data_IF_912919935414
#
_entry.id   IF_912919935414
#
_cell.length_a   1.000
_cell.length_b   1.000
_cell.length_c   1.000
_cell.angle_alpha   90.00
_cell.angle_beta   90.00
_cell.angle_gamma   90.00
#
_symmetry.space_group_name_H-M   'P 1'
#
loop_
_entity.id
_entity.type
_entity.pdbx_description
1 polymer ?
#
# COMPACT_ATOMS: atom_id res chain seq x y z
N UNK A 1 -0.57 -10.97 22.31
CA UNK A 1 -0.02 -9.29 22.38
C UNK A 1 -1.29 -8.76 21.09
N UNK A 2 -1.54 -8.09 21.81
CA UNK A 2 -2.00 -6.68 20.66
C UNK A 2 -1.48 -6.14 20.18
N UNK A 3 -1.61 -5.88 19.00
CA UNK A 3 -1.16 -5.33 17.98
C UNK A 3 -0.97 -3.90 18.20
N UNK A 4 0.40 -3.13 18.63
CA UNK A 4 0.22 -1.57 19.05
C UNK A 4 -0.10 -1.10 17.54
N UNK A 5 -0.80 0.25 17.58
CA UNK A 5 -1.35 0.85 16.60
C UNK A 5 -0.44 1.04 15.10
N UNK A 6 1.41 1.14 15.79
CA UNK A 6 2.34 1.14 15.29
C UNK A 6 3.00 -0.09 14.32
N UNK A 7 2.43 -0.93 14.76
CA UNK A 7 2.83 -2.21 14.35
C UNK A 7 2.26 -2.42 12.84
N UNK A 8 2.00 -1.37 12.30
CA UNK A 8 1.37 -2.11 11.12
C UNK A 8 1.28 -0.94 10.01
N UNK A 9 1.43 -0.93 8.30
CA UNK A 9 1.44 0.11 7.49
C UNK A 9 0.19 -0.27 6.78
N UNK A 10 -0.20 0.80 6.09
CA UNK A 10 -1.94 1.10 5.26
C UNK A 10 -1.37 1.71 4.47
N UNK A 11 -1.82 1.02 2.77
CA UNK A 11 -1.67 1.37 2.06
C UNK A 11 -2.10 2.96 1.13
N UNK A 12 -3.57 3.20 1.94
CA UNK A 12 -4.12 4.12 1.64
C UNK A 12 -3.22 5.61 2.50
N UNK A 13 -2.55 5.15 3.35
CA UNK A 13 -1.45 6.15 4.68
C UNK A 13 -0.32 6.30 3.38
N UNK A 14 0.39 5.69 2.84
CA UNK A 14 1.41 5.53 1.66
C UNK A 14 0.83 6.55 0.86
N UNK A 15 -0.63 6.29 0.28
CA UNK A 15 -0.73 7.23 -0.72
C UNK A 15 -0.72 8.37 -0.84
N UNK A 16 -1.48 8.85 0.18
CA UNK A 16 -1.97 10.17 0.79
C UNK A 16 -0.65 10.90 0.86
N UNK A 17 0.77 9.84 1.47
CA UNK A 17 1.47 10.83 1.52
C UNK A 17 2.46 11.19 0.85
N UNK A 18 2.52 10.50 -0.37
CA UNK A 18 3.16 10.28 -1.62
C UNK A 18 2.26 11.68 -2.59
N UNK A 19 0.99 11.52 -2.89
CA UNK A 19 0.49 13.04 -2.55
C UNK A 19 0.70 14.36 -2.16
N UNK A 20 0.94 13.96 -0.74
CA UNK A 20 1.27 15.10 -0.35
C UNK A 20 3.01 15.91 -0.23
N UNK A 21 3.89 15.08 -0.84
CA UNK A 21 5.09 15.08 -1.42
C UNK A 21 4.87 16.18 -2.74
N UNK A 22 3.70 15.40 -3.45
CA UNK A 22 3.69 15.75 -5.25
C UNK A 22 2.73 17.31 -4.86
N UNK A 23 1.95 17.52 -4.11
CA UNK A 23 1.75 18.87 -4.33
C UNK A 23 2.33 19.64 -3.61
N UNK A 24 2.94 19.77 -2.57
CA UNK A 24 4.20 20.55 -1.80
C UNK A 24 5.62 20.66 -2.89
N UNK A 25 5.59 19.20 -3.79
CA UNK A 25 7.00 19.73 -4.79
C UNK A 25 6.08 20.94 -5.67
N UNK A 26 4.89 20.48 -6.15
CA UNK A 26 4.26 21.50 -6.88
C UNK A 26 4.31 22.84 -6.48
N UNK A 27 3.86 23.40 -5.40
CA UNK A 27 3.97 24.68 -5.07
C UNK A 27 5.33 25.15 -4.33
N UNK A 28 6.65 24.39 -4.39
CA UNK A 28 7.69 25.03 -3.98
C UNK A 28 8.58 25.08 -5.45
N UNK A 29 7.90 24.34 -6.67
CA UNK A 29 8.19 24.79 -7.62
C UNK A 29 7.76 26.29 -8.39
N UNK A 30 6.48 26.17 -8.44
CA UNK A 30 5.50 27.74 -8.46
C UNK A 30 6.27 28.56 -7.93
N UNK A 31 6.62 28.37 -6.70
CA UNK A 31 7.18 29.57 -6.08
C UNK A 31 8.82 29.56 -6.42
N UNK A 32 9.41 29.16 -7.06
CA UNK A 32 10.79 29.34 -7.16
C UNK A 32 10.90 30.08 -8.84
N UNK A 33 9.81 29.82 -9.63
CA UNK A 33 9.71 30.50 -10.95
C UNK A 33 9.03 31.43 -10.93
N UNK A 34 8.36 31.87 -9.78
CA UNK A 34 7.80 33.51 -9.51
C UNK A 34 8.63 34.00 -8.88
N UNK A 35 9.67 33.37 -8.19
CA UNK A 35 10.38 34.53 -8.04
C UNK A 35 11.75 34.71 -8.87
N UNK A 36 12.24 33.54 -9.83
CA UNK A 36 13.60 33.54 -10.28
C UNK A 36 12.96 33.85 -11.68
N UNK A 37 11.31 34.60 -11.74
CA UNK A 37 11.11 34.81 -13.25
C UNK A 37 11.37 34.35 -14.59
N UNK A 38 11.71 32.68 -14.33
CA UNK A 38 12.43 31.72 -14.97
C UNK A 38 11.35 30.17 -15.16
N UNK A 39 10.75 29.99 -16.18
CA UNK A 39 10.35 28.78 -16.08
C UNK A 39 11.44 27.42 -15.94
N UNK A 40 11.50 27.05 -14.90
CA UNK A 40 12.53 26.25 -14.50
C UNK A 40 12.24 24.70 -15.02
N UNK A 41 10.89 24.45 -15.45
CA UNK A 41 10.54 22.97 -15.95
C UNK A 41 10.21 22.83 -17.31
N UNK A 42 11.09 21.30 -18.04
CA UNK A 42 11.12 21.55 -18.97
C UNK A 42 10.01 19.72 -19.51
N UNK A 43 9.17 19.54 -18.12
CA UNK A 43 8.06 18.53 -18.23
C UNK A 43 6.33 18.99 -17.50
N UNK A 44 5.49 18.51 -17.77
CA UNK A 44 4.55 18.05 -17.27
C UNK A 44 4.41 18.13 -15.39
N UNK A 45 4.03 18.62 -14.31
CA UNK A 45 4.29 18.58 -13.19
C UNK A 45 4.03 17.12 -12.83
N UNK A 46 5.24 16.95 -11.89
CA UNK A 46 5.24 15.14 -11.17
C UNK A 46 3.70 15.44 -10.59
N UNK A 47 3.23 14.27 -11.23
CA UNK A 47 1.96 13.68 -10.27
C UNK A 47 2.20 12.81 -9.61
N UNK A 48 1.10 11.96 -9.13
CA UNK A 48 1.63 10.82 -7.94
C UNK A 48 1.98 9.83 -8.58
N UNK A 49 1.08 9.51 -9.39
CA UNK A 49 1.63 8.28 -10.31
C UNK A 49 3.05 8.22 -10.97
N UNK A 50 3.59 9.51 -11.72
CA UNK A 50 5.17 9.93 -11.78
C UNK A 50 6.00 9.89 -10.38
N UNK A 51 5.53 10.36 -9.49
CA UNK A 51 6.95 10.48 -8.13
C UNK A 51 7.91 9.34 -8.25
N UNK A 52 8.93 9.67 -8.48
CA UNK A 52 10.39 8.67 -8.28
C UNK A 52 11.07 9.08 -7.29
N UNK A 53 11.54 8.70 -6.11
CA UNK A 53 12.84 9.18 -5.85
C UNK A 53 14.28 10.88 -6.41
N UNK A 54 14.16 9.70 -7.48
CA UNK A 54 15.08 10.46 -8.18
C UNK A 54 14.61 11.81 -9.02
N UNK A 55 13.49 11.56 -9.74
CA UNK A 55 12.80 12.94 -9.93
C UNK A 55 12.57 14.07 -8.96
N UNK A 56 12.21 13.52 -7.95
CA UNK A 56 12.11 14.60 -6.69
C UNK A 56 13.12 14.61 -6.55
N UNK A 57 14.48 14.34 -6.54
CA UNK A 57 16.20 14.41 -6.43
C UNK A 57 16.32 15.51 -6.92
N UNK A 58 16.13 15.48 -8.47
CA UNK A 58 16.46 16.10 -9.37
C UNK A 58 15.78 17.54 -9.33
N UNK A 59 14.12 17.20 -9.57
CA UNK A 59 13.78 18.74 -9.17
C UNK A 59 14.35 19.80 -7.93
N UNK A 60 14.44 19.13 -7.15
CA UNK A 60 14.88 19.56 -5.53
C UNK A 60 16.06 20.03 -6.09
N UNK A 61 17.15 19.76 -6.94
CA UNK A 61 18.37 20.17 -7.02
C UNK A 61 18.28 22.07 -7.84
N UNK A 62 17.25 21.59 -8.87
CA UNK A 62 17.02 22.60 -10.15
C UNK A 62 16.51 23.98 -9.42
N UNK A 63 15.76 23.41 -8.24
CA UNK A 63 15.14 24.71 -7.47
C UNK A 63 16.07 25.14 -6.33
N UNK A 64 16.66 24.31 -5.79
CA UNK A 64 17.77 24.44 -5.11
C UNK A 64 18.61 25.60 -5.51
N UNK A 65 19.62 24.99 -6.34
CA UNK A 65 20.55 26.22 -7.59
C UNK A 65 19.78 27.72 -8.03
N UNK A 66 18.45 27.24 -8.64
CA UNK A 66 17.73 28.45 -9.12
C UNK A 66 17.44 29.58 -7.67
N UNK A 67 17.12 28.65 -6.64
CA UNK A 67 16.66 30.20 -5.64
C UNK A 67 18.29 30.24 -4.77
N UNK A 68 19.21 30.13 -5.38
CA UNK A 68 20.84 29.99 -4.45
C UNK A 68 20.70 31.37 -5.46
N UNK A 69 20.30 31.82 -6.79
CA UNK A 69 20.71 33.18 -7.22
C UNK A 69 19.94 34.00 -7.53
N UNK A 70 19.14 33.85 -6.49
CA UNK A 70 17.97 35.42 -6.64
C UNK A 70 17.69 35.59 -4.82
N UNK A 71 17.53 36.89 -4.56
CA UNK A 71 16.90 37.04 -2.91
C UNK A 71 15.63 36.54 -2.67
N UNK A 72 15.39 35.07 -2.42
CA UNK A 72 14.36 34.44 -2.24
C UNK A 72 14.10 34.04 -0.41
N UNK A 73 12.94 34.44 -0.34
CA UNK A 73 12.85 34.44 1.68
C UNK A 73 13.80 33.01 2.22
N UNK A 74 14.11 33.38 3.10
CA UNK A 74 15.31 31.99 4.10
C UNK A 74 14.63 31.51 4.45
N UNK A 75 13.05 31.26 4.80
CA UNK A 75 12.03 30.00 5.24
C UNK A 75 12.28 28.66 3.97
N UNK A 76 11.75 29.59 2.83
CA UNK A 76 11.61 28.60 1.54
C UNK A 76 13.12 27.56 1.27
N UNK A 77 13.81 28.35 1.04
CA UNK A 77 15.35 27.84 0.83
C UNK A 77 15.59 27.20 2.28
N UNK A 78 15.40 27.18 3.12
CA UNK A 78 15.59 26.45 4.05
C UNK A 78 14.44 25.11 4.27
N UNK A 79 12.83 25.09 4.27
CA UNK A 79 12.46 24.50 3.71
C UNK A 79 12.74 23.11 2.63
N UNK A 80 13.15 24.10 1.28
CA UNK A 80 13.92 22.95 0.34
C UNK A 80 15.33 22.48 0.57
N UNK A 81 15.87 22.69 1.37
CA UNK A 81 17.26 21.99 2.23
C UNK A 81 16.95 21.33 3.02
N UNK A 82 15.68 21.41 3.30
CA UNK A 82 15.50 19.87 4.40
C UNK A 82 14.68 18.84 3.78
N UNK A 83 13.81 19.40 2.96
CA UNK A 83 13.29 18.20 2.33
C UNK A 83 13.59 17.78 1.01
N UNK A 84 15.20 17.98 0.49
CA UNK A 84 15.76 17.76 -0.74
C UNK A 84 16.29 16.49 0.26
N UNK A 85 16.75 16.20 1.25
CA UNK A 85 17.47 15.16 2.11
C UNK A 85 16.51 14.11 2.53
N UNK A 86 15.30 14.43 3.05
CA UNK A 86 14.09 13.37 3.67
C UNK A 86 13.32 12.95 2.46
N UNK A 87 12.98 13.45 1.75
CA UNK A 87 11.71 13.21 0.50
C UNK A 87 12.42 12.16 -0.10
N UNK A 88 13.29 12.16 -0.58
CA UNK A 88 13.48 10.87 -1.75
C UNK A 88 13.82 9.71 -0.49
N UNK A 89 14.60 9.75 0.90
CA UNK A 89 14.55 9.08 1.74
C UNK A 89 12.75 7.92 2.06
N UNK A 90 12.53 8.90 2.20
CA UNK A 90 11.00 8.53 2.40
C UNK A 90 10.04 8.15 1.34
N UNK A 91 10.24 8.50 -0.42
CA UNK A 91 9.93 7.55 -1.30
C UNK A 91 10.44 6.31 -1.61
N UNK A 92 11.22 5.83 -1.55
CA UNK A 92 12.37 5.20 -1.09
C UNK A 92 12.02 3.60 -0.33
N UNK A 93 11.54 4.68 0.37
CA UNK A 93 10.59 3.67 2.09
C UNK A 93 9.23 3.03 1.43
N UNK A 94 8.63 3.90 1.13
CA UNK A 94 7.00 4.10 0.40
C UNK A 94 7.39 3.02 -0.72
N UNK A 95 8.59 3.07 -1.31
CA UNK A 95 8.02 2.19 -2.97
C UNK A 95 8.57 0.90 -2.15
N UNK A 96 9.43 0.67 -1.10
CA UNK A 96 9.73 -0.83 -0.16
C UNK A 96 8.13 -1.29 0.35
N UNK A 97 7.88 -0.36 0.90
CA UNK A 97 6.05 -0.82 1.54
C UNK A 97 4.92 -1.08 0.76
N UNK A 98 5.30 -0.40 -0.83
CA UNK A 98 4.28 -0.78 -1.80
C UNK A 98 4.53 -2.52 -1.86
N UNK A 99 5.97 -2.86 -2.34
CA UNK A 99 6.11 -4.25 -2.93
C UNK A 99 5.85 -5.41 -2.12
N UNK A 100 5.74 -4.74 -0.22
CA UNK A 100 5.09 -6.04 0.68
C UNK A 100 3.49 -5.53 0.38
N UNK A 101 2.81 -4.43 0.27
CA UNK A 101 1.68 -4.54 0.54
C UNK A 101 1.35 -5.49 -0.75
N UNK A 102 2.06 -6.00 -2.05
CA UNK A 102 1.73 -6.51 -2.94
C UNK A 102 0.06 -6.78 -3.67
N UNK A 103 -0.83 -5.25 -3.56
CA UNK A 103 -2.21 -4.74 -3.73
C UNK A 103 -2.96 -5.45 -2.79
N UNK A 104 -2.17 -5.51 -1.67
CA UNK A 104 -3.04 -6.02 0.19
C UNK A 104 -3.38 -3.94 0.81
N UNK A 105 -4.48 -3.91 1.71
CA UNK A 105 -4.78 -2.88 2.18
C UNK A 105 -4.18 -2.38 2.95
N UNK A 106 -2.87 -3.70 3.79
CA UNK A 106 -1.97 -3.51 4.83
C UNK A 106 -1.43 -5.22 5.36
N UNK A 107 -0.41 -4.64 6.06
CA UNK A 107 0.26 -5.09 6.56
C UNK A 107 1.09 -5.08 7.60
N UNK A 108 1.33 -5.97 8.10
CA UNK A 108 1.97 -5.89 10.07
C UNK A 108 3.46 -5.59 9.85
N UNK A 109 3.89 -5.24 10.75
CA UNK A 109 5.52 -4.55 10.11
C UNK A 109 6.22 -6.08 10.86
N UNK A 110 5.89 -6.93 11.98
CA UNK A 110 6.33 -8.23 13.06
C UNK A 110 6.27 -9.07 11.99
N UNK A 111 5.02 -9.60 10.95
CA UNK A 111 4.56 -10.38 10.09
C UNK A 111 4.41 -10.12 8.73
N UNK A 112 5.14 -9.55 7.95
CA UNK A 112 4.91 -8.72 6.26
C UNK A 112 3.93 -9.48 5.78
N UNK A 113 3.25 -10.75 6.01
CA UNK A 113 2.65 -11.50 5.12
C UNK A 113 1.27 -11.80 5.82
N UNK A 114 0.67 -11.42 7.16
CA UNK A 114 -0.46 -11.15 7.57
C UNK A 114 -0.88 -9.85 7.28
N UNK A 115 -2.19 -10.15 7.10
CA UNK A 115 -3.20 -8.63 6.85
C UNK A 115 -3.72 -8.50 8.09
N UNK A 116 -4.07 -7.31 8.20
CA UNK A 116 -5.31 -6.71 9.24
C UNK A 116 -6.26 -6.86 8.82
N UNK A 117 -7.34 -7.92 9.65
CA UNK A 117 -8.66 -8.49 9.30
C UNK A 117 -9.45 -8.28 10.48
N UNK A 118 -10.87 -8.29 10.24
CA UNK A 118 -11.84 -8.44 11.54
C UNK A 118 -11.70 -9.85 11.72
N UNK A 119 -11.38 -10.26 12.78
CA UNK A 119 -11.52 -11.70 13.82
C UNK A 119 -13.26 -12.54 14.08
N UNK A 120 -13.61 -13.70 13.60
CA UNK A 120 -14.95 -13.87 14.32
C UNK A 120 -15.15 -13.91 15.83
N UNK A 121 -14.03 -14.17 16.21
CA UNK A 121 -14.08 -14.30 17.78
C UNK A 121 -13.55 -13.11 18.06
N UNK A 122 -14.13 -11.56 17.97
CA UNK A 122 -14.03 -10.33 19.02
C UNK A 122 -14.61 -10.63 19.68
N UNK A 123 -14.14 -11.50 21.06
CA UNK A 123 -14.43 -10.63 22.47
C UNK A 123 -15.03 -9.58 23.36
N UNK A 124 -14.24 -8.44 22.83
CA UNK A 124 -14.67 -7.05 23.03
C UNK A 124 -15.80 -6.65 22.21
N UNK A 125 -16.15 -7.23 21.00
CA UNK A 125 -17.17 -7.29 19.90
C UNK A 125 -17.13 -5.11 19.51
N UNK A 126 -15.99 -5.16 19.49
CA UNK A 126 -15.60 -3.50 19.24
C UNK A 126 -15.21 -3.55 17.72
N UNK A 127 -15.02 -4.49 17.05
CA UNK A 127 -14.56 -4.43 15.76
C UNK A 127 -12.94 -4.80 15.43
N UNK A 128 -11.90 -4.84 16.52
CA UNK A 128 -10.79 -4.69 16.33
C UNK A 128 -9.86 -5.42 14.91
N UNK A 129 -9.39 -4.49 14.52
CA UNK A 129 -8.15 -5.53 13.92
C UNK A 129 -7.44 -5.69 13.80
N UNK A 130 -7.30 -7.22 13.86
CA UNK A 130 -5.81 -7.90 14.21
C UNK A 130 -5.26 -8.54 13.09
N UNK A 131 -3.73 -8.86 12.98
CA UNK A 131 -3.33 -9.67 12.11
C UNK A 131 -3.12 -11.04 12.25
N UNK A 132 -3.63 -11.62 10.36
CA UNK A 132 -4.30 -12.67 10.65
C UNK A 132 -4.22 -13.14 9.13
N UNK A 133 -4.54 -14.66 8.82
CA UNK A 133 -4.85 -15.21 7.84
C UNK A 133 -6.22 -15.70 7.29
N UNK A 134 -6.61 -15.78 6.39
CA UNK A 134 -7.83 -16.31 5.92
C UNK A 134 -7.68 -17.81 6.04
N UNK A 135 -7.51 -18.76 6.22
CA UNK A 135 -7.62 -20.58 6.10
C UNK A 135 -8.86 -20.71 5.67
N UNK A 136 -8.98 -21.37 4.45
CA UNK A 136 -9.71 -22.60 3.57
C UNK A 136 -9.43 -23.86 4.02
N UNK A 137 -10.86 -24.63 3.98
CA UNK A 137 -10.38 -26.50 4.85
C UNK A 137 -11.31 -27.07 3.67
N UNK A 138 -11.41 -28.04 3.19
CA UNK A 138 -12.32 -28.94 2.36
C UNK A 138 -12.15 -30.20 3.42
N UNK A 139 -13.46 -30.76 3.53
CA UNK A 139 -13.69 -31.63 4.15
C UNK A 139 -14.67 -32.58 3.57
N UNK A 140 -14.25 -34.21 3.97
CA UNK A 140 -15.65 -35.20 3.30
C UNK A 140 -15.09 -35.95 4.40
N UNK A 141 -16.28 -36.41 5.17
CA UNK A 141 -16.29 -37.25 5.98
C UNK A 141 -15.55 -37.17 7.17
N UNK A 142 -15.43 -36.06 8.07
CA UNK A 142 -14.58 -35.92 8.83
C UNK A 142 -12.69 -35.69 8.23
N UNK A 143 -12.52 -36.19 6.91
CA UNK A 143 -11.07 -36.34 6.45
C UNK A 143 -11.03 -34.73 6.23
N UNK A 144 -9.82 -33.80 5.89
CA UNK A 144 -9.43 -32.77 6.01
C UNK A 144 -8.58 -33.19 4.00
N UNK A 145 -9.45 -33.01 2.91
CA UNK A 145 -8.60 -32.99 2.05
C UNK A 145 -8.26 -32.37 1.19
N UNK A 146 -8.52 -31.26 1.65
CA UNK A 146 -7.45 -29.81 0.91
C UNK A 146 -7.01 -28.80 2.29
N UNK A 147 -6.11 -27.97 2.24
CA UNK A 147 -6.44 -27.04 2.59
C UNK A 147 -5.74 -25.61 2.06
N UNK A 148 -6.00 -24.61 2.26
CA UNK A 148 -5.40 -23.30 1.34
C UNK A 148 -4.99 -22.31 2.41
N UNK A 149 -3.92 -21.54 2.47
CA UNK A 149 -3.95 -19.96 3.07
C UNK A 149 -3.87 -18.54 2.42
N UNK A 150 -4.88 -18.11 2.92
CA UNK A 150 -4.72 -16.04 1.85
C UNK A 150 -4.58 -15.35 2.94
N UNK A 151 -4.57 -14.24 2.58
CA UNK A 151 -4.01 -13.16 3.15
C UNK A 151 -4.92 -11.81 2.91
N UNK A 152 -6.17 -12.55 2.37
CA UNK A 152 -7.54 -11.72 1.92
C UNK A 152 -8.17 -12.10 2.85
N UNK A 153 -8.93 -10.64 3.47
CA UNK A 153 -10.12 -11.28 4.80
C UNK A 153 -11.54 -11.52 3.91
N UNK A 154 -11.95 -11.49 2.48
CA UNK A 154 -13.30 -11.98 2.27
C UNK A 154 -12.95 -13.27 1.28
N UNK A 155 -14.03 -14.73 2.27
CA UNK A 155 -14.04 -15.63 1.67
C UNK A 155 -14.21 -16.05 0.06
N UNK A 156 -14.86 -14.63 0.02
CA UNK A 156 -15.70 -15.06 -2.07
C UNK A 156 -14.29 -15.08 -2.80
N UNK A 157 -13.50 -14.41 -2.82
CA UNK A 157 -12.13 -14.29 -3.49
C UNK A 157 -11.14 -15.79 -3.20
N UNK A 158 -11.56 -16.23 -1.81
CA UNK A 158 -10.79 -17.18 -1.81
C UNK A 158 -10.98 -18.85 -1.94
N UNK A 159 -11.97 -18.56 -3.03
CA UNK A 159 -12.58 -19.65 -2.88
C UNK A 159 -12.09 -20.46 -4.24
N UNK A 160 -12.30 -19.81 -5.43
CA UNK A 160 -11.71 -19.80 -6.82
C UNK A 160 -10.30 -20.28 -6.74
N UNK A 161 -9.54 -19.73 -6.13
CA UNK A 161 -7.86 -20.57 -5.47
C UNK A 161 -7.99 -21.51 -4.28
N UNK A 162 -8.84 -22.05 -3.85
CA UNK A 162 -9.14 -22.83 -3.15
C UNK A 162 -9.39 -24.50 -3.85
N UNK A 163 -10.09 -23.97 -4.89
CA UNK A 163 -10.68 -24.95 -5.73
C UNK A 163 -9.70 -24.94 -6.75
N UNK A 164 -9.03 -24.44 -6.93
CA UNK A 164 -7.85 -24.88 -8.25
C UNK A 164 -6.49 -25.55 -7.97
N UNK A 165 -6.76 -25.21 -6.23
CA UNK A 165 -5.80 -25.91 -5.26
C UNK A 165 -6.17 -27.84 -5.01
N UNK A 166 -6.90 -27.59 -5.26
CA UNK A 166 -7.41 -28.63 -5.30
C UNK A 166 -7.49 -29.86 -6.52
N UNK A 167 -8.03 -29.04 -7.18
CA UNK A 167 -8.08 -29.84 -8.45
C UNK A 167 -6.48 -30.24 -8.98
N UNK A 168 -5.87 -29.40 -8.88
CA UNK A 168 -3.73 -29.55 -8.95
C UNK A 168 -3.41 -30.60 -8.06
N UNK A 169 -4.49 -31.16 -7.05
CA UNK A 169 -4.50 -32.27 -6.04
C UNK A 169 -5.14 -33.52 -6.77
N UNK A 170 -6.17 -33.07 -6.66
CA UNK A 170 -6.64 -34.31 -7.41
C UNK A 170 -7.32 -34.93 -9.08
N UNK A 171 -6.57 -33.34 -9.79
CA UNK A 171 -6.69 -33.72 -11.27
C UNK A 171 -8.33 -33.33 -11.82
N UNK A 172 -9.24 -33.05 -10.57
CA UNK A 172 -10.55 -32.65 -10.72
C UNK A 172 -11.16 -32.02 -9.89
N UNK A 173 -12.23 -31.29 -10.05
CA UNK A 173 -12.93 -30.42 -9.41
C UNK A 173 -14.07 -31.68 -8.59
N UNK A 174 -14.08 -31.41 -7.66
CA UNK A 174 -15.62 -32.06 -6.62
C UNK A 174 -16.62 -32.43 -7.14
N UNK A 175 -17.86 -33.75 -7.30
CA UNK A 175 -18.61 -33.06 -7.73
C UNK A 175 -20.21 -32.36 -7.23
N UNK A 176 -20.09 -31.86 -6.18
CA UNK A 176 -20.28 -31.08 -5.14
C UNK A 176 -19.92 -30.55 -4.35
N UNK A 177 -19.92 -29.14 -4.01
CA UNK A 177 -19.14 -28.63 -3.30
C UNK A 177 -20.35 -27.88 -2.15
N UNK A 178 -20.37 -27.60 -1.09
CA UNK A 178 -20.79 -26.82 -0.12
C UNK A 178 -20.56 -26.28 0.65
N UNK A 179 -20.75 -25.10 0.68
CA UNK A 179 -19.98 -23.81 1.02
C UNK A 179 -20.83 -22.90 2.78
N UNK A 180 -20.79 -22.24 3.16
CA UNK A 180 -21.44 -21.16 3.77
C UNK A 180 -22.14 -20.39 3.08
N UNK A 181 -22.79 -19.27 3.43
CA UNK A 181 -23.01 -18.05 2.96
C UNK A 181 -22.20 -17.14 2.28
N UNK A 182 -21.25 -17.42 3.27
CA UNK A 182 -20.38 -16.00 3.35
C UNK A 182 -19.38 -16.22 1.63
N UNK A 183 -19.54 -17.40 0.96
CA UNK A 183 -19.13 -17.68 -0.23
C UNK A 183 -19.61 -17.54 -1.17
N UNK A 184 -20.90 -17.20 -1.35
CA UNK A 184 -21.89 -16.57 -2.27
C UNK A 184 -21.67 -15.80 -2.50
N UNK A 185 -21.41 -15.58 -4.04
CA UNK A 185 -21.51 -14.29 -5.15
C UNK A 185 -21.75 -14.59 -6.66
N UNK A 186 -22.33 -13.59 -7.25
CA UNK A 186 -22.76 -13.79 -8.59
C UNK A 186 -22.15 -14.77 -9.57
N UNK A 187 -20.53 -14.69 -9.06
CA UNK A 187 -19.05 -15.21 -9.76
C UNK A 187 -19.20 -16.68 -9.44
N UNK A 188 -19.70 -17.02 -8.84
CA UNK A 188 -19.58 -18.72 -8.08
C UNK A 188 -20.65 -19.64 -8.31
N UNK A 189 -21.72 -18.94 -8.60
CA UNK A 189 -22.85 -19.97 -8.71
C UNK A 189 -22.98 -20.33 -10.46
#
# INVERSE_FOLDING_TARGET
ADANRYTFVWGKSIHTRISRIAEQLEEIWQYAESVTKQELRDSAPITYQDITPEKVEKALCQIDDALNGVDADRKMKAKVRRVRKSWPEQLRKYESQGKILDGRNSYSKTDNDATFMRMKEDHMRNGQLKPGYNPQISTNRQFILNYTIHQCAGDTSTYPLHMDNFHSLYGRYPDVSVCDAGYGSEEIG
#
